data_IF_583908104904
#
_entry.id   IF_583908104904
#
_cell.length_a   1.000
_cell.length_b   1.000
_cell.length_c   1.000
_cell.angle_alpha   90.00
_cell.angle_beta   90.00
_cell.angle_gamma   90.00
#
_symmetry.space_group_name_H-M   'P 1'
#
loop_
_entity.id
_entity.type
_entity.pdbx_description
1 polymer ?
#
# COMPACT_ATOMS: atom_id res chain seq x y z
N UNK A 1 -7.51 8.89 16.65
CA UNK A 1 -7.83 9.56 15.15
C UNK A 1 -7.49 8.97 14.23
N UNK A 2 -8.67 8.28 13.37
CA UNK A 2 -8.58 7.07 12.52
C UNK A 2 -7.90 7.97 11.16
N UNK A 3 -6.75 7.37 10.92
CA UNK A 3 -5.92 7.61 10.01
C UNK A 3 -6.29 7.23 8.64
N UNK A 4 -7.40 7.16 8.51
CA UNK A 4 -8.19 6.66 6.53
C UNK A 4 -8.55 8.13 6.12
N UNK A 5 -8.85 7.62 5.24
CA UNK A 5 -9.24 9.28 4.37
C UNK A 5 -10.75 9.46 4.78
N UNK A 6 -11.12 11.08 4.65
CA UNK A 6 -12.26 11.22 5.20
C UNK A 6 -13.19 10.64 3.96
N UNK A 7 -13.09 10.63 3.05
CA UNK A 7 -13.92 9.91 2.12
C UNK A 7 -14.19 8.54 2.30
N UNK A 8 -13.28 7.29 2.69
CA UNK A 8 -13.69 6.23 3.09
C UNK A 8 -14.72 6.29 4.69
N UNK A 9 -13.98 7.21 5.69
CA UNK A 9 -15.09 7.54 6.98
C UNK A 9 -16.41 7.58 6.76
N UNK A 10 -16.77 8.62 5.37
CA UNK A 10 -17.80 9.24 5.27
C UNK A 10 -19.08 7.54 4.62
N UNK A 11 -17.94 6.91 3.87
CA UNK A 11 -18.58 6.40 2.87
C UNK A 11 -18.80 4.83 3.82
N UNK A 12 -18.07 4.68 5.00
CA UNK A 12 -18.16 3.61 5.74
C UNK A 12 -19.46 4.15 7.21
N UNK A 13 -19.78 5.43 7.36
CA UNK A 13 -20.68 5.49 8.35
C UNK A 13 -22.19 5.66 7.43
N UNK A 14 -21.99 5.89 6.33
CA UNK A 14 -23.06 5.71 5.43
C UNK A 14 -23.48 4.05 5.06
N UNK A 15 -22.70 3.62 5.27
CA UNK A 15 -22.95 2.02 4.93
C UNK A 15 -23.25 1.61 6.39
N UNK A 16 -22.97 2.02 6.87
CA UNK A 16 -23.19 1.14 8.76
C UNK A 16 -24.99 2.14 8.75
N UNK A 17 -25.30 3.06 8.73
CA UNK A 17 -26.83 3.85 8.50
C UNK A 17 -27.18 3.15 7.62
N UNK A 18 -27.12 2.72 6.63
CA UNK A 18 -27.99 2.27 5.33
C UNK A 18 -28.29 0.71 5.20
N UNK A 19 -27.22 -0.05 6.04
CA UNK A 19 -27.51 -1.43 6.49
C UNK A 19 -27.55 -1.71 7.57
N UNK A 20 -27.65 -2.86 8.27
CA UNK A 20 -27.96 -3.70 10.11
C UNK A 20 -26.41 -3.88 9.90
N UNK A 21 -25.45 -3.58 9.30
CA UNK A 21 -24.15 -3.92 9.96
C UNK A 21 -23.81 -3.26 10.60
N UNK A 22 -22.46 -4.01 12.01
CA UNK A 22 -21.75 -2.61 12.95
C UNK A 22 -20.83 -2.13 12.08
N UNK A 23 -20.03 -0.87 12.49
CA UNK A 23 -19.13 0.03 12.52
C UNK A 23 -18.20 -0.85 11.99
N UNK A 24 -17.74 -2.18 12.92
CA UNK A 24 -16.79 -2.97 12.10
C UNK A 24 -16.64 -3.87 11.02
N UNK A 25 -17.91 -4.01 11.05
CA UNK A 25 -18.65 -4.81 9.73
C UNK A 25 -18.43 -3.88 8.31
N UNK A 26 -18.95 -2.72 8.53
CA UNK A 26 -19.14 -1.68 7.54
C UNK A 26 -17.46 -1.34 7.27
N UNK A 27 -16.87 -0.93 8.21
CA UNK A 27 -15.64 -0.50 7.48
C UNK A 27 -14.84 -1.99 7.05
N UNK A 28 -15.10 -2.96 7.60
CA UNK A 28 -14.01 -4.18 7.26
C UNK A 28 -14.71 -4.45 5.63
N UNK A 29 -15.93 -4.33 5.30
CA UNK A 29 -16.12 -4.47 4.35
C UNK A 29 -15.74 -3.60 3.22
N UNK A 30 -15.84 -2.37 3.67
CA UNK A 30 -14.66 -1.52 2.67
C UNK A 30 -13.81 -1.54 2.27
N UNK A 31 -13.25 -2.01 3.86
CA UNK A 31 -11.63 -2.44 3.04
C UNK A 31 -11.55 -3.76 2.30
N UNK A 32 -12.08 -4.43 2.81
CA UNK A 32 -12.19 -5.47 1.51
C UNK A 32 -12.58 -5.25 0.03
N UNK A 33 -13.43 -4.38 -0.21
CA UNK A 33 -13.83 -3.75 -1.11
C UNK A 33 -12.66 -2.68 -2.14
N UNK A 34 -12.31 -2.23 -1.41
CA UNK A 34 -10.96 -1.39 -1.72
C UNK A 34 -10.01 -2.24 -2.03
N UNK A 35 -9.37 -3.25 -1.21
CA UNK A 35 -8.20 -4.38 -1.26
C UNK A 35 -8.71 -4.94 -2.70
N UNK A 36 -10.08 -5.30 -3.27
CA UNK A 36 -9.96 -5.62 -4.15
C UNK A 36 -9.82 -5.06 -5.44
N UNK A 37 -9.94 -3.72 -5.53
CA UNK A 37 -9.46 -2.82 -6.31
C UNK A 37 -8.04 -2.23 -6.39
N UNK A 38 -7.43 -2.84 -5.74
CA UNK A 38 -5.97 -2.24 -5.13
C UNK A 38 -6.04 -1.32 -4.59
N UNK A 39 -6.94 -0.57 -4.13
CA UNK A 39 -7.20 1.09 -3.28
C UNK A 39 -6.41 0.64 -1.87
N UNK A 40 -6.17 1.74 -1.27
CA UNK A 40 -5.58 1.86 -0.05
C UNK A 40 -7.03 2.75 0.85
N UNK A 41 -7.37 2.39 2.22
CA UNK A 41 -8.32 3.34 2.52
C UNK A 41 -8.10 4.77 3.11
N UNK A 42 -6.30 5.19 3.43
CA UNK A 42 -5.74 6.04 3.59
C UNK A 42 -6.04 7.18 2.54
N UNK A 43 -5.79 6.82 1.42
CA UNK A 43 -5.37 7.38 0.27
C UNK A 43 -6.59 7.36 -1.18
N UNK A 44 -8.04 6.53 -0.60
CA UNK A 44 -9.15 6.59 -1.56
C UNK A 44 -9.71 8.05 -1.59
N UNK A 45 -9.36 8.33 -2.85
CA UNK A 45 -10.50 9.48 -3.46
C UNK A 45 -11.89 9.34 -4.28
N UNK A 46 -12.25 10.16 -3.76
CA UNK A 46 -13.86 10.42 -4.37
C UNK A 46 -14.71 9.37 -5.61
N UNK A 47 -13.69 9.51 -6.75
CA UNK A 47 -13.53 9.11 -8.02
C UNK A 47 -13.78 7.73 -7.61
N UNK A 48 -12.11 7.12 -7.28
CA UNK A 48 -11.59 6.00 -7.04
C UNK A 48 -13.17 5.07 -6.03
N UNK A 49 -13.82 5.92 -5.18
CA UNK A 49 -15.13 5.31 -4.43
C UNK A 49 -15.66 5.14 -5.18
N UNK A 50 -16.59 5.77 -6.08
CA UNK A 50 -17.39 5.79 -6.79
C UNK A 50 -17.27 4.59 -7.27
N UNK A 51 -16.35 4.61 -8.26
CA UNK A 51 -16.01 2.83 -8.82
C UNK A 51 -16.21 1.82 -8.40
N UNK A 52 -15.65 1.92 -6.87
CA UNK A 52 -15.58 0.85 -6.10
C UNK A 52 -17.01 0.52 -5.05
N UNK A 53 -18.05 1.27 -5.12
CA UNK A 53 -18.95 1.18 -4.65
C UNK A 53 -20.11 1.22 -5.93
N UNK A 54 -19.94 0.86 -7.10
CA UNK A 54 -20.64 0.67 -8.08
C UNK A 54 -20.38 -0.60 -8.51
N UNK A 55 -19.46 -1.30 -8.50
CA UNK A 55 -18.40 -1.86 -9.57
C UNK A 55 -17.83 -3.81 -8.29
N UNK A 56 -17.68 -2.91 -6.91
CA UNK A 56 -17.53 -3.81 -6.74
C UNK A 56 -18.24 -4.42 -4.97
N UNK A 57 -18.41 -3.19 -3.97
CA UNK A 57 -19.16 -3.28 -3.20
C UNK A 57 -20.39 -3.92 -3.39
N UNK A 58 -21.47 -3.46 -4.26
CA UNK A 58 -22.96 -4.25 -4.28
C UNK A 58 -22.63 -5.83 -4.11
N UNK A 59 -21.46 -6.70 -5.46
CA UNK A 59 -21.11 -7.97 -5.29
C UNK A 59 -20.68 -8.36 -3.80
N UNK A 60 -20.08 -7.74 -2.97
CA UNK A 60 -19.80 -8.22 -1.62
C UNK A 60 -21.02 -8.00 -0.23
N UNK A 61 -21.62 -7.03 -0.96
CA UNK A 61 -22.78 -6.76 -0.27
C UNK A 61 -23.91 -8.33 -0.13
N UNK A 62 -23.67 -8.55 -1.68
CA UNK A 62 -24.97 -9.73 -1.73
C UNK A 62 -24.21 -10.75 -1.34
N UNK A 63 -22.77 -10.92 -1.79
CA UNK A 63 -22.48 -12.45 -0.98
C UNK A 63 -22.51 -12.28 0.87
N UNK A 64 -22.39 -11.52 1.50
CA UNK A 64 -23.45 -11.36 2.92
C UNK A 64 -24.33 -11.60 3.28
N UNK A 65 -25.42 -11.60 2.30
CA UNK A 65 -26.85 -11.60 2.52
C UNK A 65 -27.37 -10.33 2.57
N UNK A 66 -26.93 -8.96 2.34
CA UNK A 66 -27.26 -7.70 1.83
C UNK A 66 -28.14 -7.59 0.89
N UNK A 67 -29.64 -8.10 0.66
CA UNK A 67 -30.38 -8.08 -0.72
C UNK A 67 -30.47 -6.73 -1.81
N UNK A 68 -30.55 -5.90 -1.11
CA UNK A 68 -30.62 -4.42 -1.36
C UNK A 68 -29.23 -3.77 -1.53
N UNK A 69 -28.07 -4.32 -1.30
CA UNK A 69 -27.08 -3.96 -1.99
C UNK A 69 -26.42 -3.42 -2.94
N UNK A 70 -26.88 -2.86 -4.28
CA UNK A 70 -26.87 -2.07 -5.35
C UNK A 70 -27.96 -0.50 -4.65
N UNK A 71 -29.11 -0.75 -3.78
CA UNK A 71 -29.59 0.36 -3.96
C UNK A 71 -28.93 1.27 -2.31
N UNK A 72 -28.14 0.70 -1.45
CA UNK A 72 -27.45 1.02 -0.64
C UNK A 72 -26.27 1.57 -1.62
N UNK A 73 -25.70 0.78 -2.02
CA UNK A 73 -24.61 1.68 -2.81
C UNK A 73 -24.95 2.88 -4.10
N UNK A 74 -25.99 2.79 -4.46
CA UNK A 74 -26.46 4.46 -5.38
C UNK A 74 -26.71 5.22 -4.09
N UNK A 75 -27.47 4.98 -3.30
CA UNK A 75 -27.50 5.96 -2.09
C UNK A 75 -26.45 6.59 -1.61
N UNK A 76 -25.27 5.46 -1.12
CA UNK A 76 -24.23 5.88 -0.79
C UNK A 76 -23.26 6.49 -1.62
N UNK A 77 -23.37 6.51 -3.22
CA UNK A 77 -22.58 6.80 -4.34
C UNK A 77 -23.03 8.45 -4.13
N UNK A 78 -24.21 8.72 -4.29
CA UNK A 78 -25.15 9.85 -4.01
C UNK A 78 -24.63 10.89 -2.61
N UNK A 79 -24.38 10.77 -1.66
CA UNK A 79 -23.80 10.93 -0.82
C UNK A 79 -22.23 11.68 -0.94
N UNK A 80 -21.73 10.44 -1.57
CA UNK A 80 -20.21 10.95 -1.78
C UNK A 80 -20.02 11.69 -2.94
N UNK A 81 -20.61 11.52 -4.07
CA UNK A 81 -20.63 12.98 -4.77
C UNK A 81 -21.03 14.31 -4.47
N UNK A 82 -21.91 14.48 -3.86
CA UNK A 82 -22.25 15.71 -2.29
C UNK A 82 -21.45 16.23 -2.54
N UNK A 83 -20.42 15.65 -1.60
CA UNK A 83 -19.07 15.97 -0.76
C UNK A 83 -18.31 16.37 -2.07
N UNK A 84 -18.28 16.10 -3.20
CA UNK A 84 -17.02 16.72 -4.00
C UNK A 84 -17.39 18.05 -4.44
N UNK A 85 -18.83 18.13 -4.39
CA UNK A 85 -19.30 19.51 -4.73
C UNK A 85 -19.30 20.88 -3.59
N UNK A 86 -19.10 20.17 -2.61
CA UNK A 86 -19.16 21.02 -1.05
C UNK A 86 -17.26 20.96 -0.76
N UNK A 87 -16.78 19.85 -1.64
CA UNK A 87 -15.28 19.87 -1.29
C UNK A 87 -14.43 20.81 -2.40
N UNK A 88 -14.24 21.41 -2.79
CA UNK A 88 -13.39 22.26 -4.03
C UNK A 88 -12.13 21.17 -3.31
N UNK A 89 -12.00 19.89 -3.87
CA UNK A 89 -11.23 18.70 -3.73
C UNK A 89 -9.87 19.25 -4.86
N UNK A 90 -8.90 19.97 -4.40
CA UNK A 90 -7.79 20.79 -5.35
C UNK A 90 -7.34 19.57 -6.06
N UNK A 91 -8.56 19.61 -7.54
CA UNK A 91 -7.06 18.73 -8.37
C UNK A 91 -5.78 18.59 -8.08
N UNK A 92 -5.08 17.20 -8.83
CA UNK A 92 -4.02 16.58 -8.36
C UNK A 92 -3.55 17.23 -9.75
N UNK A 93 -3.42 19.06 -10.02
CA UNK A 93 -2.66 19.42 -10.92
C UNK A 93 -1.28 18.90 -11.22
N UNK A 94 -0.67 19.11 -12.54
CA UNK A 94 0.59 18.38 -12.52
C UNK A 94 1.83 18.89 -11.65
N UNK A 95 1.53 20.38 -11.45
CA UNK A 95 2.25 21.21 -10.71
C UNK A 95 2.34 20.75 -9.00
N UNK A 96 1.13 20.36 -8.21
CA UNK A 96 0.93 20.18 -7.33
C UNK A 96 1.91 18.60 -7.19
N UNK A 97 1.77 17.66 -7.87
CA UNK A 97 2.18 16.82 -8.46
C UNK A 97 4.00 16.53 -8.25
N UNK A 98 4.35 16.92 -9.61
CA UNK A 98 5.93 17.67 -9.59
C UNK A 98 6.45 18.31 -8.36
N UNK A 99 5.38 19.41 -7.49
CA UNK A 99 6.31 20.17 -6.00
C UNK A 99 6.23 18.91 -4.96
N UNK A 100 5.38 18.01 -5.06
CA UNK A 100 5.75 16.41 -4.06
C UNK A 100 6.93 15.95 -4.72
N UNK A 101 7.13 14.91 -5.67
CA UNK A 101 8.16 14.63 -5.93
C UNK A 101 9.69 15.50 -5.76
N UNK A 102 9.63 16.87 -5.91
CA UNK A 102 10.92 17.32 -5.67
C UNK A 102 10.97 17.69 -4.05
N UNK A 103 9.85 17.52 -3.13
CA UNK A 103 10.18 17.78 -1.96
C UNK A 103 10.57 15.73 -1.40
N UNK A 104 10.14 14.89 -1.84
CA UNK A 104 10.41 13.87 -1.28
C UNK A 104 12.02 13.00 -1.10
N UNK A 105 12.67 13.68 -2.06
CA UNK A 105 14.19 13.61 -2.41
C UNK A 105 15.10 14.09 -1.31
N UNK A 106 14.19 14.89 -0.35
CA UNK A 106 15.29 15.23 0.91
C UNK A 106 15.30 14.63 2.11
N UNK A 107 14.59 14.30 2.38
CA UNK A 107 14.52 13.64 3.78
C UNK A 107 14.84 12.34 4.42
N UNK A 108 16.15 12.15 3.83
CA UNK A 108 17.56 11.24 4.54
C UNK A 108 18.63 11.90 4.59
N UNK A 109 18.86 12.95 5.40
CA UNK A 109 19.70 13.76 5.88
C UNK A 109 19.62 13.89 7.30
N UNK A 110 20.04 12.38 7.78
CA UNK A 110 20.67 12.61 9.68
C UNK A 110 21.55 13.22 9.75
N UNK A 111 21.21 14.17 10.69
CA UNK A 111 21.86 15.32 11.24
C UNK A 111 22.37 14.15 12.67
N UNK A 112 23.06 13.16 12.60
CA UNK A 112 24.14 13.01 13.57
C UNK A 112 25.33 13.45 14.13
N UNK A 113 25.07 14.47 14.86
CA UNK A 113 26.21 15.16 15.34
C UNK A 113 27.16 14.01 16.05
N UNK A 114 28.22 14.17 15.74
CA UNK A 114 29.58 13.24 16.38
C UNK A 114 29.59 14.08 18.15
N UNK A 115 29.80 13.52 19.09
CA UNK A 115 30.44 13.56 20.37
C UNK A 115 32.00 13.41 19.93
N UNK A 116 32.51 14.81 20.02
CA UNK A 116 34.27 14.99 19.70
C UNK A 116 34.30 14.52 21.47
N UNK A 117 35.25 13.54 21.37
CA UNK A 117 36.80 13.18 22.76
C UNK A 117 37.13 11.90 22.35
N UNK A 118 38.26 11.53 20.96
CA UNK A 118 39.72 10.75 21.55
C UNK A 118 40.68 11.28 21.00
N UNK A 119 41.69 11.39 21.51
CA UNK A 119 43.00 11.72 20.98
C UNK A 119 43.78 11.06 19.82
N UNK A 120 44.32 11.36 19.29
CA UNK A 120 45.57 10.51 18.18
C UNK A 120 46.61 9.93 18.66
N UNK A 121 46.52 8.31 18.50
CA UNK A 121 47.55 7.69 18.82
C UNK A 121 49.02 8.02 17.99
N UNK A 122 50.04 7.79 18.74
CA UNK A 122 51.48 8.13 18.48
C UNK A 122 51.85 6.99 17.05
N UNK A 123 52.85 8.11 15.63
CA UNK A 123 53.38 7.26 14.88
C UNK A 123 53.88 6.11 14.84
N UNK A 124 54.08 4.87 14.60
CA UNK A 124 55.37 4.30 14.74
C UNK A 124 55.97 3.59 13.35
N UNK A 125 56.72 3.38 12.30
CA UNK A 125 57.56 3.07 11.51
C UNK A 125 57.20 1.49 10.99
N UNK A 126 57.36 1.81 9.42
CA UNK A 126 57.96 -0.01 9.62
C UNK A 126 57.63 -0.03 8.23
N UNK A 127 58.35 0.65 7.07
CA UNK A 127 58.99 0.09 5.37
C UNK A 127 59.47 -1.58 5.66
N UNK A 128 58.92 -2.36 4.85
CA UNK A 128 59.57 -3.79 4.51
C UNK A 128 58.57 -3.92 3.30
N UNK A 129 59.48 -4.60 2.43
CA UNK A 129 59.08 -4.89 1.02
C UNK A 129 58.87 -6.44 0.81
N UNK A 130 58.49 -6.47 -0.45
CA UNK A 130 58.73 -7.87 -1.47
C UNK A 130 57.45 -9.17 -1.03
N UNK A 131 57.16 -9.69 -2.08
CA UNK A 131 57.00 -9.53 -3.45
C UNK A 131 55.43 -10.60 -4.22
N UNK A 132 55.04 -10.82 -5.15
CA UNK A 132 54.19 -11.37 -5.41
C UNK A 132 54.40 -12.96 -6.09
N UNK A 133 53.88 -14.25 -5.89
CA UNK A 133 53.37 -14.92 -7.00
C UNK A 133 52.28 -16.06 -6.50
N UNK A 134 52.20 -16.79 -7.70
CA UNK A 134 50.41 -17.78 -7.87
C UNK A 134 50.52 -19.34 -7.61
N UNK A 135 49.55 -20.13 -7.84
CA UNK A 135 48.16 -20.25 -8.06
C UNK A 135 47.69 -21.92 -7.48
N UNK A 136 46.62 -22.12 -7.50
CA UNK A 136 45.95 -23.10 -7.32
C UNK A 136 45.52 -23.89 -6.40
N UNK A 137 43.88 -23.91 -6.38
CA UNK A 137 43.61 -24.84 -4.95
C UNK A 137 41.91 -24.76 -5.81
N UNK A 138 41.40 -26.24 -5.85
CA UNK A 138 39.87 -27.09 -6.18
C UNK A 138 39.09 -26.59 -5.28
N UNK A 139 38.26 -26.61 -5.99
CA UNK A 139 36.42 -26.81 -5.47
C UNK A 139 36.21 -27.96 -4.47
N UNK A 140 35.48 -28.03 -3.81
CA UNK A 140 34.06 -28.13 -4.47
C UNK A 140 32.40 -27.86 -3.65
N UNK A 141 31.52 -28.52 -3.77
CA UNK A 141 30.33 -28.79 -2.77
C UNK A 141 29.12 -27.69 -3.00
N UNK A 142 28.46 -27.32 -3.26
CA UNK A 142 26.99 -28.05 -2.99
C UNK A 142 25.76 -27.83 -2.50
N UNK A 143 24.98 -27.02 -3.18
CA UNK A 143 23.51 -26.57 -2.89
C UNK A 143 22.94 -25.95 -3.92
N UNK A 144 21.79 -26.65 -4.76
CA UNK A 144 21.01 -27.90 -4.52
C UNK A 144 19.71 -27.17 -4.46
N UNK A 145 19.36 -26.12 -4.74
CA UNK A 145 17.94 -25.60 -5.28
C UNK A 145 17.34 -26.67 -6.25
N UNK A 146 16.79 -27.46 -4.99
CA UNK A 146 15.37 -28.12 -6.01
C UNK A 146 13.99 -27.71 -5.17
N UNK A 147 13.24 -27.19 -5.62
CA UNK A 147 11.73 -26.51 -4.87
C UNK A 147 10.80 -26.20 -5.94
N UNK A 148 9.76 -26.93 -5.87
CA UNK A 148 8.50 -26.75 -6.68
C UNK A 148 8.24 -27.15 -8.16
N UNK A 149 8.34 -28.40 -8.46
CA UNK A 149 6.87 -28.94 -9.63
C UNK A 149 6.08 -28.83 -9.63
N UNK A 150 4.79 -28.63 -9.58
CA UNK A 150 3.42 -28.30 -9.65
C UNK A 150 2.79 -28.77 -10.62
N UNK A 151 2.23 -29.97 -10.71
CA UNK A 151 1.44 -30.62 -11.65
C UNK A 151 0.17 -30.04 -12.11
N UNK A 152 -0.25 -29.98 -13.28
CA UNK A 152 -1.94 -29.45 -13.29
C UNK A 152 -2.08 -30.66 -14.49
N UNK A 153 -3.14 -31.03 -13.83
CA UNK A 153 -4.23 -32.05 -14.35
C UNK A 153 -5.08 -31.39 -15.20
N UNK A 154 -5.13 -31.74 -16.49
CA UNK A 154 -6.08 -31.64 -16.87
C UNK A 154 -7.89 -32.73 -17.04
N UNK A 155 -8.50 -31.40 -17.18
CA UNK A 155 -10.09 -32.64 -17.06
C UNK A 155 -10.48 -32.41 -18.76
N UNK A 156 -10.60 -33.83 -19.38
CA UNK A 156 -10.96 -33.60 -20.61
C UNK A 156 -12.12 -34.49 -20.48
N UNK A 157 -13.38 -33.80 -21.16
CA UNK A 157 -14.77 -34.67 -21.94
C UNK A 157 -15.36 -35.05 -20.71
N UNK A 158 -17.00 -33.98 -21.21
CA UNK A 158 -17.91 -34.75 -22.01
C UNK A 158 -18.79 -33.93 -22.70
#
# INVERSE_FOLDING_TARGET
MSDESPVFERAADELEQLSRMTRLEARGTLRLALKGAGLLPKTVNVKAMLVVLERILPSLLIRRGVQQGPEICKSIASVVRALTSETSFDVDTPEKVFARIGRSSRSSATDTKPPSSRPPPPSSKGSANMPPMPPSGKTPSGSGWSLFKSHNPKPSSE
#
